data_IF_692428335222
#
_entry.id   IF_692428335222
#
_cell.length_a   1.000
_cell.length_b   1.000
_cell.length_c   1.000
_cell.angle_alpha   90.00
_cell.angle_beta   90.00
_cell.angle_gamma   90.00
#
_symmetry.space_group_name_H-M   'P 1'
#
loop_
_entity.id
_entity.type
_entity.pdbx_description
1 polymer ?
#
# COMPACT_ATOMS: atom_id res chain seq x y z
N UNK A 1 -5.84 -28.20 7.85
CA UNK A 1 -5.60 -28.15 6.38
C UNK A 1 -5.53 -29.20 5.16
N UNK A 2 -5.77 -28.67 3.57
CA UNK A 2 -5.11 -29.50 2.76
C UNK A 2 -4.38 -29.96 2.84
N UNK A 3 -3.03 -29.77 3.57
CA UNK A 3 -1.82 -30.60 3.23
C UNK A 3 -2.23 -31.94 3.91
N UNK A 4 -2.70 -31.92 5.20
CA UNK A 4 -3.04 -32.98 5.86
C UNK A 4 -4.12 -34.01 5.28
N UNK A 5 -4.68 -33.73 4.49
CA UNK A 5 -6.27 -34.18 3.90
C UNK A 5 -5.54 -35.39 2.99
N UNK A 6 -4.53 -34.96 2.03
CA UNK A 6 -3.22 -35.90 1.42
C UNK A 6 -2.83 -36.86 1.84
N UNK A 7 -2.68 -37.09 2.84
CA UNK A 7 -2.60 -38.44 3.49
C UNK A 7 -3.72 -39.27 3.58
N UNK A 8 -4.91 -38.87 4.04
CA UNK A 8 -5.91 -39.77 3.70
C UNK A 8 -6.32 -40.39 2.13
N UNK A 9 -6.58 -41.10 2.25
CA UNK A 9 -7.65 -42.11 0.86
C UNK A 9 -8.47 -40.93 -0.10
N UNK A 10 -8.29 -40.70 -1.18
CA UNK A 10 -9.44 -40.10 -1.60
C UNK A 10 -10.36 -40.61 -2.35
N UNK A 11 -11.29 -40.80 -2.35
CA UNK A 11 -12.65 -41.28 -3.04
C UNK A 11 -13.41 -40.28 -4.38
N UNK A 12 -13.33 -40.41 -4.93
CA UNK A 12 -13.76 -39.79 -6.10
C UNK A 12 -15.29 -40.41 -6.54
N UNK A 13 -16.70 -40.43 -6.43
CA UNK A 13 -17.57 -40.81 -7.41
C UNK A 13 -18.36 -39.58 -8.34
N UNK A 14 -17.94 -40.07 -9.58
CA UNK A 14 -18.81 -40.33 -10.85
C UNK A 14 -19.44 -40.54 -11.50
N UNK A 15 -20.74 -39.76 -11.04
CA UNK A 15 -22.13 -40.09 -11.83
C UNK A 15 -22.06 -39.60 -13.37
N UNK A 16 -22.60 -40.38 -14.85
CA UNK A 16 -22.36 -39.69 -15.72
C UNK A 16 -24.30 -40.29 -16.30
N UNK A 17 -24.76 -39.37 -16.76
CA UNK A 17 -25.71 -39.54 -17.09
C UNK A 17 -25.68 -39.10 -18.95
N UNK A 18 -26.46 -39.95 -20.11
CA UNK A 18 -26.69 -39.93 -21.50
C UNK A 18 -27.53 -40.28 -22.16
N UNK A 19 -27.44 -40.08 -23.80
CA UNK A 19 -28.47 -40.61 -24.57
C UNK A 19 -27.66 -41.45 -25.19
N UNK A 20 -27.78 -42.73 -25.42
CA UNK A 20 -26.78 -43.79 -26.31
C UNK A 20 -27.73 -44.32 -27.66
N UNK A 21 -28.10 -43.25 -28.07
CA UNK A 21 -28.94 -43.35 -29.67
C UNK A 21 -28.08 -42.47 -30.97
N UNK A 22 -27.46 -43.06 -31.81
CA UNK A 22 -26.97 -42.11 -32.83
C UNK A 22 -27.97 -41.35 -33.97
N UNK A 23 -29.72 -40.94 -33.43
CA UNK A 23 -30.55 -40.46 -34.49
C UNK A 23 -31.50 -40.02 -33.66
N UNK A 24 -31.74 -38.58 -33.94
CA UNK A 24 -32.38 -37.58 -33.50
C UNK A 24 -34.09 -38.03 -32.98
N UNK A 25 -34.77 -38.73 -34.11
CA UNK A 25 -35.87 -39.72 -34.01
C UNK A 25 -36.58 -40.36 -32.84
N UNK A 26 -35.51 -41.02 -32.42
CA UNK A 26 -35.48 -42.33 -31.54
C UNK A 26 -35.46 -41.90 -29.67
N UNK A 27 -34.78 -40.63 -29.68
CA UNK A 27 -34.68 -39.76 -28.47
C UNK A 27 -36.06 -39.93 -27.81
N UNK A 28 -37.20 -39.70 -28.96
CA UNK A 28 -38.72 -40.01 -28.31
C UNK A 28 -39.42 -40.69 -28.20
N UNK A 29 -39.32 -42.14 -28.27
CA UNK A 29 -40.19 -43.60 -28.89
C UNK A 29 -39.66 -44.99 -27.86
N UNK A 30 -38.93 -44.95 -27.37
CA UNK A 30 -37.89 -45.73 -26.37
C UNK A 30 -36.79 -45.41 -25.75
N UNK A 31 -36.65 -45.26 -24.46
CA UNK A 31 -35.79 -44.80 -23.38
C UNK A 31 -34.51 -45.52 -23.86
N UNK A 32 -33.90 -44.45 -24.76
CA UNK A 32 -32.32 -44.90 -24.84
C UNK A 32 -31.11 -43.88 -23.33
N UNK A 33 -31.78 -44.27 -22.60
CA UNK A 33 -31.14 -43.51 -21.03
C UNK A 33 -30.35 -44.10 -20.90
N UNK A 34 -29.02 -43.88 -20.77
CA UNK A 34 -27.67 -44.82 -20.37
C UNK A 34 -27.35 -43.74 -18.98
N UNK A 35 -27.60 -44.49 -17.62
CA UNK A 35 -26.52 -44.14 -16.52
C UNK A 35 -25.28 -44.61 -16.32
N UNK A 36 -24.36 -43.94 -15.91
CA UNK A 36 -23.47 -44.92 -15.35
C UNK A 36 -22.75 -43.99 -13.45
N UNK A 37 -22.87 -44.97 -12.85
CA UNK A 37 -21.88 -44.90 -11.46
C UNK A 37 -20.88 -45.30 -10.75
N UNK A 38 -19.52 -44.73 -11.19
CA UNK A 38 -18.59 -45.33 -10.90
C UNK A 38 -17.73 -44.74 -9.47
N UNK A 39 -17.48 -45.76 -8.59
CA UNK A 39 -16.83 -45.36 -7.11
C UNK A 39 -15.39 -45.53 -7.21
N UNK A 40 -14.26 -44.35 -6.95
CA UNK A 40 -13.17 -44.75 -7.28
C UNK A 40 -12.73 -44.57 -6.16
N UNK A 41 -11.58 -45.66 -5.44
CA UNK A 41 -10.95 -45.42 -4.61
C UNK A 41 -9.42 -45.21 -4.65
N UNK A 42 -8.56 -44.18 -4.01
CA UNK A 42 -7.01 -44.19 -4.44
C UNK A 42 -6.35 -43.77 -3.01
N UNK A 43 -5.40 -44.28 -2.85
CA UNK A 43 -4.41 -44.10 -1.69
C UNK A 43 -2.84 -44.82 -1.88
N UNK A 44 -2.35 -43.35 -1.99
CA UNK A 44 -1.04 -44.03 -1.80
C UNK A 44 -0.60 -44.64 -0.60
N UNK A 45 0.26 -45.47 -0.71
CA UNK A 45 0.56 -46.79 0.32
C UNK A 45 2.03 -46.29 0.01
N UNK A 46 2.87 -46.03 -0.77
CA UNK A 46 4.50 -45.72 -0.16
C UNK A 46 4.82 -44.29 -1.07
N UNK A 47 4.92 -43.03 -0.21
CA UNK A 47 5.57 -41.96 -0.71
C UNK A 47 6.75 -41.38 -0.19
N UNK A 48 7.69 -42.51 0.04
CA UNK A 48 9.13 -42.09 0.89
C UNK A 48 8.80 -41.05 1.65
N UNK A 49 8.15 -40.16 2.37
CA UNK A 49 7.79 -39.08 3.25
C UNK A 49 7.61 -37.87 2.45
N UNK A 50 7.34 -38.10 0.97
CA UNK A 50 6.89 -36.70 0.46
C UNK A 50 5.88 -36.14 1.14
N UNK A 51 4.56 -37.07 1.34
CA UNK A 51 3.35 -36.40 1.98
C UNK A 51 3.75 -35.59 3.36
N UNK A 52 4.81 -36.37 4.31
CA UNK A 52 5.14 -35.46 5.74
C UNK A 52 6.28 -34.40 5.35
N UNK A 53 6.68 -34.37 4.38
CA UNK A 53 7.32 -33.20 3.81
C UNK A 53 6.12 -31.84 3.87
N UNK A 54 5.53 -32.11 2.60
CA UNK A 54 4.86 -31.39 2.49
C UNK A 54 3.84 -30.65 3.28
N UNK A 55 3.32 -31.75 4.52
CA UNK A 55 2.71 -31.14 5.82
C UNK A 55 3.63 -29.79 6.47
N UNK A 56 4.93 -30.33 6.38
CA UNK A 56 5.75 -29.20 7.36
C UNK A 56 5.89 -28.17 6.18
N UNK A 57 5.98 -28.21 5.21
CA UNK A 57 6.45 -26.76 4.11
C UNK A 57 5.07 -26.17 4.85
N UNK A 58 3.84 -26.52 4.30
CA UNK A 58 2.69 -25.99 4.70
C UNK A 58 2.66 -25.10 6.33
N UNK A 59 2.96 -26.05 6.70
CA UNK A 59 3.18 -25.32 8.17
C UNK A 59 4.09 -24.28 8.78
N UNK A 60 5.43 -24.42 7.91
CA UNK A 60 6.08 -23.33 7.97
C UNK A 60 5.56 -22.09 7.01
N UNK A 61 4.72 -21.93 6.16
CA UNK A 61 4.14 -21.43 5.30
C UNK A 61 3.46 -20.58 5.64
N UNK A 62 2.59 -21.51 6.75
CA UNK A 62 1.44 -20.76 7.56
C UNK A 62 2.25 -19.39 8.51
N UNK A 63 3.22 -20.29 9.42
CA UNK A 63 4.06 -19.51 10.28
C UNK A 63 4.67 -18.63 9.80
N UNK A 64 4.99 -18.69 8.59
CA UNK A 64 5.49 -17.10 7.75
C UNK A 64 4.57 -16.26 7.09
N UNK A 65 3.48 -16.51 6.78
CA UNK A 65 2.01 -15.61 6.44
C UNK A 65 1.98 -15.07 7.65
N UNK A 66 1.71 -15.50 9.26
CA UNK A 66 1.84 -14.83 9.98
C UNK A 66 2.70 -14.17 10.95
N UNK A 67 4.23 -14.28 10.07
CA UNK A 67 4.90 -13.26 11.01
C UNK A 67 4.91 -11.56 9.58
N UNK A 68 4.48 -12.20 8.44
CA UNK A 68 4.38 -11.00 7.61
C UNK A 68 3.63 -10.10 7.80
N UNK A 69 2.17 -10.95 8.43
CA UNK A 69 1.23 -10.10 8.80
C UNK A 69 1.54 -9.07 10.18
N UNK A 70 2.36 -9.74 10.98
CA UNK A 70 2.48 -8.95 12.23
C UNK A 70 3.70 -7.48 11.67
N UNK A 71 4.56 -8.33 10.53
CA UNK A 71 5.92 -7.32 10.50
C UNK A 71 4.46 -5.94 9.37
N UNK A 72 3.95 -6.25 8.83
CA UNK A 72 2.88 -5.36 7.77
C UNK A 72 2.05 -4.15 8.88
N UNK A 73 1.59 -5.28 10.37
CA UNK A 73 0.91 -4.34 11.22
C UNK A 73 2.08 -2.93 11.52
N UNK A 74 2.67 -3.67 12.18
CA UNK A 74 4.61 -2.84 12.52
C UNK A 74 5.02 -1.82 11.72
N UNK A 75 4.92 -1.79 10.15
CA UNK A 75 5.16 -1.56 9.25
C UNK A 75 4.22 0.06 9.23
N UNK A 76 2.82 -0.44 9.29
CA UNK A 76 1.64 0.76 9.45
C UNK A 76 1.59 1.62 10.58
N UNK A 77 1.77 1.38 11.83
CA UNK A 77 2.06 1.52 12.96
C UNK A 77 3.29 2.86 12.81
N UNK A 78 4.24 2.31 12.03
CA UNK A 78 5.88 3.14 11.66
C UNK A 78 5.50 4.76 11.05
N UNK A 79 4.91 4.03 9.89
CA UNK A 79 4.12 4.85 8.62
C UNK A 79 3.27 5.99 9.30
N UNK A 80 2.30 5.70 10.36
CA UNK A 80 1.32 6.46 11.17
C UNK A 80 2.51 7.48 12.34
N UNK A 81 3.42 6.97 12.53
CA UNK A 81 4.20 7.39 13.67
C UNK A 81 5.17 8.27 12.73
N UNK A 82 5.10 8.24 11.82
CA UNK A 82 6.47 9.27 10.86
C UNK A 82 5.91 10.43 10.30
N UNK A 83 4.32 9.89 9.96
CA UNK A 83 3.70 11.40 9.18
C UNK A 83 3.15 11.96 10.10
N UNK A 84 3.00 11.62 11.31
CA UNK A 84 2.75 12.60 12.51
C UNK A 84 3.55 13.35 12.58
N UNK A 85 4.96 13.01 13.23
CA UNK A 85 5.88 13.42 13.26
C UNK A 85 6.38 14.51 12.37
N UNK A 86 6.38 14.07 10.81
CA UNK A 86 6.32 15.00 9.63
C UNK A 86 5.70 16.43 9.79
N UNK A 87 4.18 16.04 10.45
CA UNK A 87 3.17 17.33 10.11
C UNK A 87 3.63 17.78 11.42
N UNK A 88 4.11 17.57 12.25
CA UNK A 88 4.46 18.36 13.71
C UNK A 88 6.15 19.62 13.37
N UNK A 89 6.80 18.47 12.68
CA UNK A 89 8.08 18.91 12.71
C UNK A 89 8.00 20.21 11.51
N UNK A 90 7.21 20.14 10.54
CA UNK A 90 6.81 20.83 9.34
C UNK A 90 5.91 22.38 9.87
N UNK A 91 5.19 21.57 10.86
CA UNK A 91 4.36 22.87 11.32
C UNK A 91 5.29 24.12 11.99
N UNK A 92 6.27 23.61 12.95
CA UNK A 92 7.06 24.19 13.69
C UNK A 92 8.15 25.13 12.28
N UNK A 93 8.83 24.78 11.19
CA UNK A 93 9.59 25.25 10.68
C UNK A 93 8.75 25.93 9.73
N UNK A 94 7.52 26.04 9.52
CA UNK A 94 6.54 26.87 8.79
C UNK A 94 6.38 28.08 9.49
N UNK A 95 6.34 28.38 10.75
CA UNK A 95 6.20 29.50 11.86
C UNK A 95 7.71 30.05 11.65
N UNK A 96 8.98 29.46 12.01
CA UNK A 96 10.19 29.76 11.62
C UNK A 96 10.50 30.64 10.54
N UNK A 97 9.96 30.14 9.46
CA UNK A 97 10.43 30.72 8.18
C UNK A 97 9.20 32.02 7.66
N UNK A 98 7.63 32.11 8.36
CA UNK A 98 7.21 33.00 7.88
C UNK A 98 7.91 34.37 9.00
N UNK A 99 8.43 34.08 10.19
CA UNK A 99 9.05 35.04 10.82
C UNK A 99 10.61 35.65 10.36
N UNK A 100 11.34 34.27 9.78
CA UNK A 100 12.22 34.43 8.84
C UNK A 100 12.14 35.63 7.67
N UNK A 101 10.96 34.93 6.75
CA UNK A 101 10.48 36.07 5.51
C UNK A 101 9.87 37.62 6.10
N UNK A 102 9.51 38.14 7.62
CA UNK A 102 9.03 39.00 8.30
C UNK A 102 10.49 40.04 8.70
N UNK A 103 11.75 38.84 8.51
CA UNK A 103 12.71 39.92 9.51
C UNK A 103 13.44 40.02 8.03
N UNK A 104 13.41 39.37 6.86
CA UNK A 104 14.21 40.09 5.60
C UNK A 104 13.13 40.89 4.78
N UNK A 105 12.12 40.99 5.00
CA UNK A 105 10.86 42.28 4.29
C UNK A 105 11.70 43.52 5.41
N UNK A 106 11.78 43.39 6.25
CA UNK A 106 12.32 44.46 7.13
C UNK A 106 13.59 45.10 6.51
N UNK A 107 14.59 44.07 6.25
CA UNK A 107 15.74 44.36 5.79
C UNK A 107 15.82 45.23 4.84
N UNK A 108 15.10 44.68 4.01
CA UNK A 108 14.97 45.09 2.26
C UNK A 108 14.88 46.40 2.48
N UNK A 109 13.40 46.50 3.46
CA UNK A 109 12.56 48.42 3.48
C UNK A 109 13.50 48.95 4.28
N UNK A 110 14.55 49.03 5.50
CA UNK A 110 15.21 49.56 5.97
C UNK A 110 16.73 49.83 4.80
N UNK A 111 17.31 48.97 4.10
CA UNK A 111 18.09 49.11 2.96
C UNK A 111 17.64 50.20 1.98
N UNK A 112 16.46 49.77 1.17
CA UNK A 112 15.75 50.85 0.55
C UNK A 112 15.36 52.55 1.20
N UNK A 113 15.38 52.21 2.76
CA UNK A 113 15.32 53.59 2.97
C UNK A 113 16.82 54.50 3.62
N UNK A 114 17.82 53.78 3.55
CA UNK A 114 19.03 53.86 3.82
C UNK A 114 19.52 54.78 2.66
N UNK A 115 19.60 53.70 0.90
CA UNK A 115 20.06 54.34 0.20
C UNK A 115 18.60 55.38 -0.80
N UNK A 116 17.69 55.38 -0.15
CA UNK A 116 17.47 57.12 -0.39
C UNK A 116 17.49 58.15 0.28
N UNK A 117 18.26 57.88 1.56
CA UNK A 117 18.90 59.06 2.28
C UNK A 117 20.48 59.04 1.96
N UNK A 118 20.96 58.61 0.97
CA UNK A 118 22.52 58.65 0.67
C UNK A 118 23.27 58.13 1.09
N UNK A 119 22.94 56.50 2.07
CA UNK A 119 23.44 56.30 2.84
C UNK A 119 24.31 54.66 2.82
N UNK A 120 23.31 54.34 1.78
CA UNK A 120 23.81 52.77 0.95
C UNK A 120 24.13 53.17 -0.81
N UNK A 121 24.47 51.96 -1.00
CA UNK A 121 24.63 52.00 -2.27
C UNK A 121 23.08 50.87 -3.16
N UNK A 122 22.77 50.83 -4.28
CA UNK A 122 21.95 50.55 -5.12
C UNK A 122 21.67 48.78 -5.18
N UNK A 123 23.46 48.21 -5.45
CA UNK A 123 23.43 46.77 -5.11
C UNK A 123 23.00 46.14 -3.78
N UNK A 124 23.15 46.79 -2.64
CA UNK A 124 22.90 46.47 -1.40
C UNK A 124 21.25 46.43 -0.92
N UNK A 125 20.63 46.99 -1.52
CA UNK A 125 19.41 47.10 -2.35
C UNK A 125 18.65 46.02 -2.92
N UNK A 126 19.35 45.83 -3.67
CA UNK A 126 19.31 44.44 -4.54
C UNK A 126 19.57 43.26 -3.80
N UNK A 127 20.61 43.49 -3.20
CA UNK A 127 20.83 42.09 -2.28
C UNK A 127 19.99 41.74 -1.47
N UNK A 128 19.45 42.92 -0.56
CA UNK A 128 18.81 42.30 0.55
C UNK A 128 17.32 42.10 -0.13
N UNK A 129 16.63 42.96 -1.17
CA UNK A 129 15.66 42.19 -1.85
C UNK A 129 15.91 40.82 -2.62
N UNK A 130 16.95 40.48 -2.82
CA UNK A 130 17.09 39.06 -3.56
C UNK A 130 17.00 38.00 -2.18
N UNK A 131 17.33 38.08 -1.07
CA UNK A 131 17.07 37.52 -0.14
C UNK A 131 15.86 37.59 0.58
N UNK A 132 15.34 38.43 0.58
CA UNK A 132 13.77 38.84 0.88
C UNK A 132 13.06 37.90 -0.09
N UNK A 133 13.19 37.80 -1.66
CA UNK A 133 12.08 36.57 -2.89
C UNK A 133 12.62 35.46 -2.59
N UNK A 134 14.21 35.09 -1.87
CA UNK A 134 14.45 33.68 -1.83
C UNK A 134 13.92 33.17 -0.61
N UNK A 135 13.76 33.88 0.13
CA UNK A 135 12.78 33.33 1.45
C UNK A 135 11.21 33.18 1.36
N UNK A 136 11.25 34.01 0.47
CA UNK A 136 9.86 33.74 0.24
C UNK A 136 9.05 32.59 -0.60
N UNK A 137 9.78 32.10 -1.56
CA UNK A 137 10.34 30.87 -1.96
C UNK A 137 10.61 29.95 -1.33
N UNK A 138 11.19 29.88 -0.23
CA UNK A 138 11.56 29.08 0.55
C UNK A 138 9.83 28.12 1.53
N UNK A 139 9.53 29.50 2.06
CA UNK A 139 8.34 29.37 2.68
C UNK A 139 7.22 28.61 2.06
N UNK A 140 6.96 29.20 0.36
CA UNK A 140 6.19 28.13 -0.20
C UNK A 140 6.33 26.75 -0.62
N UNK A 141 7.75 26.10 -0.24
CA UNK A 141 7.98 24.89 -0.39
C UNK A 141 7.66 24.54 0.67
N UNK A 142 7.95 24.76 1.66
CA UNK A 142 7.72 24.24 3.32
C UNK A 142 6.23 24.58 3.67
N UNK A 143 5.42 25.08 3.03
CA UNK A 143 3.79 24.94 2.94
C UNK A 143 3.24 23.69 1.99
N UNK A 144 3.98 23.85 1.13
CA UNK A 144 3.60 22.54 0.01
C UNK A 144 4.25 21.49 0.69
N UNK A 145 5.26 21.16 1.84
CA UNK A 145 5.32 19.59 2.33
C UNK A 145 4.30 19.50 3.06
N UNK A 146 4.23 20.56 4.16
CA UNK A 146 3.25 20.33 4.79
C UNK A 146 1.76 19.91 4.25
N UNK A 147 1.24 20.52 3.35
CA UNK A 147 0.55 19.43 2.69
C UNK A 147 0.45 18.20 2.44
N UNK A 148 2.02 17.82 1.90
CA UNK A 148 1.96 16.60 1.45
C UNK A 148 1.90 15.74 2.42
N UNK A 149 2.85 16.40 3.56
CA UNK A 149 2.91 15.38 4.85
C UNK A 149 1.40 15.19 5.70
N UNK A 150 0.62 15.92 5.33
CA UNK A 150 -0.85 15.75 5.84
C UNK A 150 -1.53 14.81 4.76
N UNK A 151 -1.65 14.84 3.40
CA UNK A 151 -1.49 13.68 2.78
C UNK A 151 -1.25 12.47 2.70
N UNK A 152 -0.06 12.84 3.47
CA UNK A 152 0.42 11.03 3.57
C UNK A 152 -0.01 10.56 5.12
N UNK A 153 -0.22 11.34 6.38
CA UNK A 153 -0.95 11.20 7.55
C UNK A 153 -2.28 10.82 6.98
N UNK A 154 -2.96 11.15 6.29
CA UNK A 154 -4.29 10.77 5.72
C UNK A 154 -4.42 9.21 5.10
N UNK A 155 -2.92 8.84 3.94
CA UNK A 155 -3.31 7.95 3.74
C UNK A 155 -2.87 6.68 4.66
N UNK A 156 -1.68 7.31 5.29
CA UNK A 156 -1.10 6.16 6.83
C UNK A 156 -2.69 5.46 7.20
N UNK A 157 -3.24 6.39 7.93
CA UNK A 157 -4.24 6.07 8.20
C UNK A 157 -5.52 5.39 7.71
N UNK A 158 -5.22 4.93 6.30
CA UNK A 158 -6.46 4.57 5.55
C UNK A 158 -7.57 5.09 5.51
N UNK A 159 -8.09 6.55 5.93
CA UNK A 159 -8.98 6.97 6.02
C UNK A 159 -9.19 7.68 4.29
N UNK A 160 -8.37 7.06 3.34
CA UNK A 160 -8.59 7.75 1.90
C UNK A 160 -9.96 6.71 1.15
N UNK A 161 -10.29 5.62 1.37
CA UNK A 161 -11.15 4.44 1.23
C UNK A 161 -12.57 4.25 1.22
N UNK A 162 -13.37 5.85 1.82
CA UNK A 162 -14.89 5.94 2.04
C UNK A 162 -15.53 5.97 0.37
N UNK A 163 -15.81 4.85 0.16
CA UNK A 163 -17.02 4.83 -0.95
C UNK A 163 -17.82 5.25 -0.13
#
# INVERSE_FOLDING_TARGET
GIARSERFPSVALTISGGVADGNARELFQQGGWAWSATAGFAQPLFSFGRLRRNEQIARQQYKQAALDYEQTALEALEDVESALTAVATLREEALQWQNYVERNARIAQLQQALYRAGQSNYLDVISTQQTWYSSQLQQVQIIEQQYQALADLVLALGDGWQE
#
